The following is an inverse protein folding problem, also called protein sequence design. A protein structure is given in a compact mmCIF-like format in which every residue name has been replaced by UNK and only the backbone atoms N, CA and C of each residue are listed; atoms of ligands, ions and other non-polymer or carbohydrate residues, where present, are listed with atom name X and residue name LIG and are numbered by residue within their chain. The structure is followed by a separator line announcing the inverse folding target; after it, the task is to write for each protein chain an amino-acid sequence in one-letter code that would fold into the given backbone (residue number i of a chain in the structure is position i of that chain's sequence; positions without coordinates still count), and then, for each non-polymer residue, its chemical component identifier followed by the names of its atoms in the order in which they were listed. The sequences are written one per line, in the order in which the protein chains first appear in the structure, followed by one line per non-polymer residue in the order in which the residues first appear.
data_IF_079459152511
#
_entry.id   IF_079459152511
#
_cell.length_a   1.000
_cell.length_b   1.000
_cell.length_c   1.000
_cell.angle_alpha   90.00
_cell.angle_beta   90.00
_cell.angle_gamma   90.00
#
_symmetry.space_group_name_H-M   'P 1'
#
loop_
_entity.id
_entity.type
_entity.pdbx_description
1 polymer ?
#
# COMPACT_ATOMS: atom_id res chain seq x y z
N UNK A 1 2.79 17.66 7.80
CA UNK A 1 3.61 17.53 8.66
C UNK A 1 4.29 18.91 8.50
N UNK A 2 5.06 19.87 9.38
CA UNK A 2 6.24 20.77 8.90
C UNK A 2 7.71 20.28 9.09
N UNK A 3 8.42 21.12 7.88
CA UNK A 3 9.64 20.68 7.92
C UNK A 3 10.57 20.41 9.05
N UNK A 4 10.34 21.04 9.76
CA UNK A 4 11.06 21.55 10.88
C UNK A 4 10.76 20.39 12.13
N UNK A 5 9.01 19.58 12.73
CA UNK A 5 9.00 18.64 13.11
C UNK A 5 9.02 17.15 11.97
N UNK A 6 9.43 17.18 11.09
CA UNK A 6 9.41 16.14 10.21
C UNK A 6 11.48 15.94 10.32
N UNK A 7 11.95 17.21 10.45
CA UNK A 7 13.64 17.11 10.85
C UNK A 7 13.57 16.48 12.15
N UNK A 8 12.99 17.12 13.25
CA UNK A 8 13.24 16.49 14.82
C UNK A 8 13.06 14.94 14.97
N UNK A 9 11.76 14.94 14.36
CA UNK A 9 11.59 13.43 14.37
C UNK A 9 12.83 12.32 13.74
N UNK A 10 12.87 12.55 12.41
CA UNK A 10 14.40 12.11 11.92
C UNK A 10 15.50 12.39 12.48
N UNK A 11 16.03 13.08 13.29
CA UNK A 11 16.95 13.18 14.51
C UNK A 11 16.94 12.31 15.82
N UNK A 12 15.69 12.08 16.50
CA UNK A 12 14.81 11.47 17.78
C UNK A 12 15.28 10.24 17.32
N UNK A 13 14.88 9.42 15.75
CA UNK A 13 14.82 8.15 15.45
C UNK A 13 16.30 7.64 14.95
N UNK A 14 17.26 8.23 15.44
CA UNK A 14 18.31 7.96 14.75
C UNK A 14 19.03 6.84 16.22
N UNK A 15 19.49 6.05 15.94
CA UNK A 15 20.43 4.26 16.91
C UNK A 15 21.60 4.66 16.24
N UNK A 16 22.28 5.58 15.64
CA UNK A 16 23.53 5.87 15.79
C UNK A 16 24.45 6.98 15.18
N UNK A 17 25.18 7.27 15.37
CA UNK A 17 26.20 8.88 15.07
C UNK A 17 26.43 9.32 13.50
N UNK A 18 25.53 10.10 13.29
CA UNK A 18 26.03 10.33 12.07
C UNK A 18 26.74 10.93 11.18
N UNK A 19 27.90 11.42 11.48
CA UNK A 19 28.85 11.94 11.17
C UNK A 19 30.11 10.43 10.99
N UNK A 20 29.83 9.15 11.61
CA UNK A 20 30.74 8.35 10.87
C UNK A 20 29.60 7.20 10.34
N UNK A 21 28.54 7.11 9.63
CA UNK A 21 27.09 6.70 9.05
C UNK A 21 28.21 6.45 7.68
N UNK A 22 28.47 6.89 7.09
CA UNK A 22 28.57 6.92 5.74
C UNK A 22 29.96 6.08 5.61
N UNK A 23 31.06 5.92 6.68
CA UNK A 23 32.48 5.40 6.59
C UNK A 23 31.88 3.95 7.15
N UNK A 24 30.83 3.82 8.11
CA UNK A 24 30.49 2.51 8.88
C UNK A 24 29.30 1.45 7.54
N UNK A 25 28.88 2.68 7.05
CA UNK A 25 27.75 1.92 5.10
C UNK A 25 29.00 1.10 4.62
N UNK A 26 29.86 1.38 4.21
CA UNK A 26 30.82 1.09 3.00
C UNK A 26 30.55 -0.54 3.50
N UNK A 27 30.83 -0.77 5.26
CA UNK A 27 31.46 -2.27 5.64
C UNK A 27 29.96 -2.74 6.02
N UNK A 28 28.95 -2.42 6.90
CA UNK A 28 27.66 -2.87 6.88
C UNK A 28 26.62 -2.01 6.73
N UNK A 29 25.92 -2.45 6.12
CA UNK A 29 24.63 -1.82 5.61
C UNK A 29 23.80 -1.58 6.42
N UNK A 30 23.25 -2.42 7.55
CA UNK A 30 22.94 -2.27 9.09
C UNK A 30 23.37 -1.65 9.64
N UNK A 31 24.58 -0.79 9.30
CA UNK A 31 25.20 0.31 10.60
C UNK A 31 24.24 1.32 11.55
N UNK A 32 23.44 1.58 10.81
CA UNK A 32 22.01 2.55 11.59
C UNK A 32 22.07 2.18 12.60
N UNK A 33 21.47 0.67 12.84
CA UNK A 33 21.05 0.01 14.00
C UNK A 33 21.93 -1.49 14.33
N UNK A 34 22.93 -1.82 13.68
CA UNK A 34 23.58 -2.61 14.24
C UNK A 34 24.25 -2.43 15.69
N UNK A 35 25.08 -1.78 15.88
CA UNK A 35 25.82 -1.48 17.20
C UNK A 35 24.75 -1.61 18.51
N UNK A 36 23.41 -1.37 18.28
CA UNK A 36 22.40 -1.38 19.43
C UNK A 36 22.17 -2.83 19.35
N UNK A 37 21.86 -3.53 18.53
CA UNK A 37 21.24 -5.08 18.26
C UNK A 37 22.59 -5.84 18.83
N UNK A 38 23.95 -5.62 18.32
CA UNK A 38 24.85 -6.72 18.98
C UNK A 38 25.31 -6.71 20.27
N UNK A 39 25.18 -5.07 20.94
CA UNK A 39 25.20 -4.42 22.22
C UNK A 39 23.89 -5.70 22.77
N UNK A 40 22.91 -5.57 22.56
CA UNK A 40 21.71 -6.25 22.71
C UNK A 40 21.91 -8.08 22.79
N UNK A 41 22.46 -8.20 21.87
CA UNK A 41 22.61 -9.81 22.04
C UNK A 41 23.98 -10.20 23.03
N UNK A 42 24.87 -9.20 23.03
CA UNK A 42 25.99 -9.63 23.89
C UNK A 42 25.64 -9.86 25.28
N UNK A 43 24.49 -8.45 25.30
CA UNK A 43 23.66 -8.94 27.18
C UNK A 43 23.13 -10.06 27.26
N UNK A 44 22.17 -10.27 25.96
CA UNK A 44 21.48 -11.64 26.43
C UNK A 44 22.56 -12.71 26.34
N UNK A 45 24.00 -12.75 25.88
CA UNK A 45 24.80 -13.90 26.22
C UNK A 45 25.46 -14.29 26.72
N UNK A 46 25.40 -12.63 27.81
CA UNK A 46 26.45 -12.78 29.11
C UNK A 46 25.45 -13.09 30.54
N UNK A 47 23.80 -12.88 30.63
CA UNK A 47 23.04 -13.06 31.03
C UNK A 47 22.39 -14.16 31.50
N UNK A 48 22.75 -15.20 30.19
CA UNK A 48 22.14 -16.43 30.18
C UNK A 48 23.01 -17.80 30.69
N UNK A 49 22.72 -18.13 31.65
CA UNK A 49 23.92 -19.28 32.15
C UNK A 49 24.19 -20.52 31.21
N UNK A 50 25.57 -20.95 31.59
CA UNK A 50 26.31 -22.18 30.49
C UNK A 50 25.22 -23.46 29.95
N UNK A 51 24.40 -23.71 31.34
CA UNK A 51 23.50 -24.58 30.95
C UNK A 51 22.30 -24.44 30.61
N UNK A 52 21.98 -23.60 29.96
CA UNK A 52 20.72 -23.28 29.47
C UNK A 52 21.30 -23.25 27.79
N UNK A 53 22.50 -23.09 27.53
CA UNK A 53 22.54 -23.41 26.23
C UNK A 53 23.03 -24.66 25.49
N UNK A 54 22.69 -24.86 24.11
CA UNK A 54 22.82 -26.01 23.67
C UNK A 54 23.96 -27.12 24.14
N UNK A 55 23.45 -28.03 24.12
CA UNK A 55 24.63 -28.81 24.54
C UNK A 55 24.68 -30.46 24.22
N UNK A 56 25.46 -31.26 23.69
CA UNK A 56 25.73 -32.55 23.10
C UNK A 56 25.01 -33.80 24.11
N UNK A 57 24.85 -33.11 25.52
CA UNK A 57 24.83 -33.89 26.56
C UNK A 57 22.74 -33.79 27.01
N UNK A 58 22.16 -32.76 26.40
CA UNK A 58 21.10 -32.32 26.47
C UNK A 58 19.82 -33.35 25.29
N UNK A 59 18.89 -34.30 26.16
CA UNK A 59 18.34 -35.28 25.04
C UNK A 59 16.87 -34.28 24.66
N UNK A 60 16.65 -34.62 23.61
CA UNK A 60 15.86 -33.56 22.75
C UNK A 60 14.20 -34.15 23.52
N UNK A 61 13.85 -33.32 23.47
CA UNK A 61 12.27 -33.07 24.47
C UNK A 61 12.37 -32.49 25.51
N UNK A 62 13.76 -32.45 26.52
CA UNK A 62 14.29 -32.38 27.74
C UNK A 62 14.06 -30.45 27.29
N UNK A 63 13.62 -30.26 28.64
CA UNK A 63 13.28 -28.72 29.04
C UNK A 63 14.17 -28.19 30.74
N UNK A 64 15.17 -27.14 30.27
CA UNK A 64 15.15 -26.89 31.53
C UNK A 64 14.44 -25.37 32.16
N UNK A 65 14.23 -24.86 33.86
CA UNK A 65 13.53 -23.91 33.85
C UNK A 65 14.52 -23.23 35.02
N UNK A 66 15.17 -21.63 34.98
CA UNK A 66 15.72 -20.88 36.06
C UNK A 66 13.86 -19.74 35.95
N UNK A 67 14.18 -19.17 37.51
CA UNK A 67 13.44 -18.49 37.87
C UNK A 67 14.39 -17.67 38.85
N UNK A 68 13.46 -16.23 38.52
CA UNK A 68 13.88 -15.02 39.04
C UNK A 68 12.60 -14.86 40.22
N UNK A 69 12.56 -13.42 40.84
CA UNK A 69 11.32 -12.87 41.26
C UNK A 69 10.47 -12.38 40.34
N UNK A 70 11.00 -12.27 39.58
CA UNK A 70 10.14 -11.68 38.44
C UNK A 70 9.75 -12.71 37.03
N UNK A 71 10.60 -13.40 37.03
CA UNK A 71 10.93 -13.82 35.39
C UNK A 71 10.69 -15.42 36.06
N UNK A 72 10.77 -15.94 34.92
CA UNK A 72 10.81 -17.09 34.09
C UNK A 72 11.75 -17.34 32.69
N UNK A 73 12.83 -18.38 32.94
CA UNK A 73 13.67 -18.90 31.63
C UNK A 73 13.63 -20.14 31.59
N UNK A 74 12.94 -20.63 30.00
CA UNK A 74 12.76 -21.67 29.83
C UNK A 74 14.06 -22.19 29.00
N UNK A 75 14.97 -23.10 28.70
CA UNK A 75 15.70 -23.80 27.96
C UNK A 75 14.72 -25.26 27.30
N UNK A 76 14.58 -24.92 26.05
CA UNK A 76 13.97 -26.42 25.78
C UNK A 76 14.77 -27.00 24.41
N UNK A 77 14.99 -27.79 24.51
CA UNK A 77 15.55 -28.96 23.09
C UNK A 77 14.47 -29.52 22.34
N UNK A 78 14.09 -28.73 21.18
CA UNK A 78 13.48 -29.73 20.00
C UNK A 78 14.38 -30.28 19.09
N UNK A 79 15.55 -30.50 19.13
CA UNK A 79 16.09 -31.33 18.06
C UNK A 79 17.93 -31.10 18.70
N UNK A 80 18.57 -32.16 18.27
CA UNK A 80 19.69 -32.20 18.91
C UNK A 80 20.91 -31.13 18.32
N UNK A 81 21.52 -30.63 19.47
CA UNK A 81 22.08 -29.38 19.41
C UNK A 81 21.29 -27.87 19.35
N UNK A 82 20.48 -28.29 19.44
CA UNK A 82 19.84 -27.11 19.18
C UNK A 82 19.18 -26.77 20.49
N UNK A 83 18.88 -25.38 20.76
CA UNK A 83 18.55 -24.83 22.42
C UNK A 83 17.50 -24.10 21.71
N UNK A 84 16.07 -24.06 22.35
CA UNK A 84 15.14 -22.62 22.29
C UNK A 84 14.92 -21.39 23.59
N UNK A 85 15.18 -20.24 23.70
CA UNK A 85 15.27 -19.58 24.84
C UNK A 85 13.67 -19.12 25.35
N UNK A 86 13.20 -19.31 25.91
CA UNK A 86 12.15 -18.10 26.05
C UNK A 86 12.10 -17.65 27.54
N UNK A 87 11.67 -16.44 27.96
CA UNK A 87 11.86 -15.68 29.08
C UNK A 87 10.60 -15.59 29.47
N UNK A 88 9.87 -15.34 30.09
CA UNK A 88 8.78 -14.66 30.21
C UNK A 88 8.41 -14.01 31.73
N UNK A 89 7.76 -13.29 32.35
CA UNK A 89 7.20 -12.63 33.44
C UNK A 89 5.90 -12.58 33.73
N UNK A 90 5.23 -13.99 33.03
CA UNK A 90 4.14 -14.22 33.31
C UNK A 90 3.96 -16.00 34.17
N UNK A 91 4.75 -16.11 33.26
CA UNK A 91 4.90 -17.79 33.97
C UNK A 91 5.75 -18.17 34.78
N UNK A 92 5.03 -18.42 36.38
CA UNK A 92 5.98 -18.51 37.42
C UNK A 92 6.21 -19.71 37.68
N UNK A 93 5.68 -21.03 36.75
CA UNK A 93 5.75 -22.65 37.29
C UNK A 93 6.47 -23.08 36.00
N UNK A 94 7.18 -24.00 36.23
CA UNK A 94 7.52 -25.25 35.38
C UNK A 94 6.61 -26.09 35.04
N UNK A 95 5.60 -25.41 34.25
CA UNK A 95 4.72 -26.71 33.56
C UNK A 95 4.97 -26.63 32.00
N UNK A 96 4.18 -27.81 31.79
CA UNK A 96 4.51 -28.37 30.93
C UNK A 96 3.05 -29.25 29.51
N UNK A 97 2.91 -28.81 28.47
CA UNK A 97 1.42 -29.12 27.81
C UNK A 97 1.16 -30.54 27.50
N UNK A 98 -0.01 -31.16 28.18
CA UNK A 98 0.04 -32.41 28.35
C UNK A 98 0.16 -32.79 26.90
N UNK A 99 -0.67 -32.03 25.67
CA UNK A 99 -0.83 -32.45 24.84
C UNK A 99 0.62 -32.18 23.44
N UNK A 100 1.07 -30.80 23.58
CA UNK A 100 2.45 -30.69 23.20
C UNK A 100 3.64 -31.37 23.51
N UNK A 101 3.86 -32.16 24.82
CA UNK A 101 4.81 -32.27 25.25
C UNK A 101 6.04 -31.04 25.42
N UNK A 102 5.58 -30.11 25.52
CA UNK A 102 6.26 -28.48 25.25
C UNK A 102 6.09 -27.98 26.70
N UNK A 103 7.08 -27.29 27.15
CA UNK A 103 7.02 -26.08 28.01
C UNK A 103 5.38 -25.16 27.85
N UNK A 104 4.61 -24.83 28.90
CA UNK A 104 3.63 -24.33 28.55
C UNK A 104 3.96 -22.62 27.75
N UNK A 105 4.96 -22.18 28.53
CA UNK A 105 5.53 -20.75 27.90
C UNK A 105 6.06 -20.85 26.48
N UNK A 106 6.47 -22.03 26.35
CA UNK A 106 6.70 -22.04 24.92
C UNK A 106 5.34 -22.37 23.99
N UNK A 107 4.40 -22.75 24.24
CA UNK A 107 3.23 -23.28 23.42
C UNK A 107 2.16 -21.83 23.65
N UNK A 108 2.44 -20.83 24.81
CA UNK A 108 1.81 -19.51 24.65
C UNK A 108 2.56 -18.73 23.76
N UNK A 109 4.27 -18.80 23.84
CA UNK A 109 4.33 -18.02 22.76
C UNK A 109 4.22 -18.32 21.25
N UNK A 110 4.07 -19.67 20.98
CA UNK A 110 3.60 -20.00 19.66
C UNK A 110 2.30 -19.98 19.14
N UNK A 111 1.52 -19.87 20.24
CA UNK A 111 -0.13 -18.96 20.13
C UNK A 111 0.14 -17.56 19.76
N UNK A 112 0.67 -16.88 20.38
CA UNK A 112 0.84 -15.10 20.19
C UNK A 112 1.45 -14.62 18.99
N UNK A 113 2.39 -15.31 19.17
CA UNK A 113 3.81 -14.65 17.97
C UNK A 113 3.54 -14.30 16.52
N UNK A 114 2.47 -14.73 16.46
CA UNK A 114 1.81 -14.97 14.66
C UNK A 114 0.87 -13.47 14.95
N UNK A 115 0.92 -13.01 15.67
CA UNK A 115 0.17 -11.45 15.18
C UNK A 115 0.84 -10.20 14.45
N UNK A 116 2.04 -9.99 14.51
CA UNK A 116 2.90 -9.39 13.60
C UNK A 116 3.65 -9.76 12.29
N UNK A 117 3.60 -10.94 11.89
CA UNK A 117 3.73 -11.91 11.03
C UNK A 117 2.20 -11.89 10.35
N UNK A 118 1.04 -12.22 10.69
CA UNK A 118 0.03 -11.99 10.46
C UNK A 118 -0.71 -10.48 9.52
N UNK A 119 -0.30 -9.43 10.33
CA UNK A 119 0.17 -8.51 9.69
C UNK A 119 0.66 -7.94 8.59
N UNK A 120 1.78 -8.95 8.86
CA UNK A 120 2.84 -8.22 7.95
C UNK A 120 2.22 -8.99 6.76
N UNK A 121 2.02 -10.45 6.77
CA UNK A 121 1.02 -11.10 5.66
C UNK A 121 0.18 -10.19 4.89
N UNK A 122 -0.50 -9.89 5.54
CA UNK A 122 -1.72 -9.07 5.02
C UNK A 122 -1.29 -7.73 4.42
N UNK A 123 -0.70 -7.24 4.80
CA UNK A 123 0.25 -5.85 4.00
C UNK A 123 0.59 -6.25 2.86
N UNK A 124 1.65 -7.54 3.07
CA UNK A 124 2.14 -8.52 1.48
C UNK A 124 0.90 -8.36 0.79
N UNK A 125 0.08 -8.83 0.55
CA UNK A 125 -1.11 -8.79 -0.36
C UNK A 125 -1.53 -7.72 -0.98
N UNK A 126 -2.15 -6.65 -0.28
CA UNK A 126 -2.21 -5.42 -1.04
C UNK A 126 -0.89 -4.29 -0.86
N UNK A 127 -0.20 -4.27 -1.30
CA UNK A 127 1.37 -3.78 -1.14
C UNK A 127 0.78 -2.13 -1.77
N UNK A 128 0.97 -1.43 -1.37
CA UNK A 128 1.35 0.25 -2.39
C UNK A 128 2.74 0.36 -2.47
N UNK A 129 4.00 -0.03 -1.93
CA UNK A 129 5.39 0.00 -2.06
C UNK A 129 5.64 0.07 -3.81
N UNK A 130 6.51 0.84 -3.99
CA UNK A 130 7.04 0.79 -5.23
C UNK A 130 8.45 0.91 -5.40
N UNK A 131 9.47 0.42 -6.36
CA UNK A 131 10.51 0.92 -6.61
C UNK A 131 10.92 2.19 -6.22
N UNK A 132 11.86 2.64 -5.22
CA UNK A 132 12.26 3.56 -4.97
C UNK A 132 13.59 4.18 -4.23
N UNK A 133 14.61 5.34 -4.75
CA UNK A 133 16.03 5.33 -4.03
C UNK A 133 15.85 6.08 -3.13
N UNK A 134 14.26 6.77 -2.49
CA UNK A 134 13.98 7.10 -1.34
C UNK A 134 13.59 6.49 -0.12
N UNK A 135 14.91 6.39 0.83
CA UNK A 135 14.04 5.93 1.76
C UNK A 135 12.84 6.25 2.69
N UNK A 136 12.18 7.48 2.64
CA UNK A 136 10.96 7.88 3.35
C UNK A 136 10.28 7.63 2.96
N UNK A 137 10.64 7.33 1.52
CA UNK A 137 8.93 7.08 0.56
C UNK A 137 8.30 5.42 1.39
N UNK A 138 9.81 4.70 1.66
CA UNK A 138 9.62 3.11 1.98
C UNK A 138 8.49 3.33 3.33
N UNK A 139 9.37 3.85 3.99
CA UNK A 139 8.31 4.27 5.57
C UNK A 139 6.77 4.61 5.10
N UNK A 140 6.58 5.57 3.96
CA UNK A 140 5.49 6.40 4.07
C UNK A 140 4.40 4.90 3.63
N UNK A 141 4.88 4.37 2.42
CA UNK A 141 4.08 3.32 1.85
C UNK A 141 3.84 2.11 2.62
N UNK A 142 4.86 2.13 3.72
CA UNK A 142 4.30 0.78 5.19
C UNK A 142 3.76 1.76 6.32
N UNK A 143 3.27 2.84 6.08
CA UNK A 143 1.92 3.29 6.45
C UNK A 143 1.19 3.87 6.14
N UNK A 144 0.98 3.65 4.58
CA UNK A 144 -0.15 3.23 4.00
C UNK A 144 -0.78 1.88 3.93
N UNK A 145 -0.23 0.91 3.69
CA UNK A 145 -0.40 -0.42 4.05
C UNK A 145 -0.97 -0.62 5.43
N UNK A 146 -0.17 -0.21 6.18
CA UNK A 146 -0.81 -0.65 7.91
C UNK A 146 -1.81 -0.29 8.26
N UNK A 147 -1.94 1.29 7.84
CA UNK A 147 -3.38 2.11 7.53
C UNK A 147 -3.90 1.76 7.28
N UNK A 148 -4.40 0.84 6.47
CA UNK A 148 -5.36 0.56 5.10
C UNK A 148 -5.56 -0.85 6.11
N UNK A 149 -5.00 -1.60 6.39
CA UNK A 149 -5.13 -3.31 7.28
C UNK A 149 -5.82 -2.92 8.36
N UNK A 150 -5.49 -1.82 9.22
CA UNK A 150 -6.35 -1.11 10.24
C UNK A 150 -7.52 -1.03 10.01
N UNK A 151 -7.71 0.25 9.29
CA UNK A 151 -9.01 0.65 9.13
C UNK A 151 -10.25 0.40 8.81
N UNK A 152 -9.66 -1.40 7.69
CA UNK A 152 -10.56 -2.88 7.60
C UNK A 152 -10.67 -3.15 8.71
N UNK A 153 -10.02 -3.71 9.57
CA UNK A 153 -9.96 -4.72 11.22
C UNK A 153 -11.46 -3.64 11.75
N UNK A 154 -11.39 -2.08 11.77
CA UNK A 154 -12.02 -1.41 12.73
C UNK A 154 -13.62 -1.17 11.90
N UNK A 155 -13.46 -1.33 10.28
CA UNK A 155 -14.68 -1.31 9.42
C UNK A 155 -15.47 -2.89 9.96
N UNK A 156 -14.70 -3.62 10.14
CA UNK A 156 -15.27 -5.30 9.99
C UNK A 156 -15.61 -5.45 11.35
N UNK A 157 -15.18 -4.29 12.66
CA UNK A 157 -15.63 -4.69 13.78
C UNK A 157 -16.73 -3.59 14.40
N UNK A 158 -17.17 -2.91 13.86
CA UNK A 158 -18.14 -1.60 13.67
C UNK A 158 -19.63 -2.00 13.15
N UNK A 159 -19.97 -3.28 13.83
CA UNK A 159 -21.22 -4.08 12.77
C UNK A 159 -22.34 -3.51 12.84
N UNK A 160 -22.50 -2.46 11.74
CA UNK A 160 -24.02 -2.54 10.98
C UNK A 160 -24.13 -2.97 9.65
N UNK A 161 -22.91 -3.59 9.48
CA UNK A 161 -22.90 -3.90 7.99
C UNK A 161 -22.67 -5.65 7.76
N UNK A 162 -22.98 -6.19 6.33
CA UNK A 162 -22.41 -7.18 6.12
C UNK A 162 -20.70 -7.42 6.05
N UNK A 163 -20.23 -8.44 5.95
CA UNK A 163 -18.96 -8.49 6.16
C UNK A 163 -18.35 -8.42 4.78
N UNK A 164 -17.78 -7.48 4.50
CA UNK A 164 -17.11 -7.02 3.47
C UNK A 164 -16.04 -8.19 2.97
N UNK A 165 -15.65 -8.30 2.03
CA UNK A 165 -14.31 -8.95 1.22
C UNK A 165 -13.25 -7.89 1.00
N UNK A 166 -11.76 -7.92 1.60
CA UNK A 166 -11.19 -6.96 1.93
C UNK A 166 -10.69 -6.39 0.39
N UNK A 167 -10.67 -6.56 -0.42
CA UNK A 167 -10.65 -6.49 -1.63
C UNK A 167 -11.53 -5.34 -2.11
N UNK A 168 -12.67 -5.30 -1.93
CA UNK A 168 -14.21 -4.55 -2.13
C UNK A 168 -14.06 -3.47 -1.08
N UNK A 169 -13.15 -3.81 0.18
CA UNK A 169 -12.98 -2.51 1.19
C UNK A 169 -11.96 -1.67 0.38
N UNK A 170 -10.82 -2.09 0.24
CA UNK A 170 -9.77 -1.44 -0.48
C UNK A 170 -10.02 -0.54 -1.87
N UNK A 171 -11.02 -1.56 -3.00
CA UNK A 171 -11.05 -0.79 -3.86
C UNK A 171 -12.18 0.74 -3.13
N UNK A 172 -13.30 0.42 -2.57
CA UNK A 172 -14.12 1.66 -1.99
C UNK A 172 -13.30 2.63 -1.25
N UNK A 173 -12.36 2.36 -0.68
CA UNK A 173 -11.62 3.32 -0.04
C UNK A 173 -10.68 4.17 -1.24
N UNK A 174 -10.20 3.52 -2.42
CA UNK A 174 -9.41 3.95 -3.44
C UNK A 174 -10.56 5.04 -3.83
N UNK A 175 -11.67 4.36 -4.48
CA UNK A 175 -12.44 5.32 -4.78
C UNK A 175 -12.88 6.31 -4.14
N UNK A 176 -12.96 6.64 -3.32
CA UNK A 176 -13.60 7.90 -2.00
C UNK A 176 -12.37 8.40 -2.08
N UNK A 177 -11.16 8.16 -2.28
CA UNK A 177 -10.12 8.93 -1.87
C UNK A 177 -9.79 9.80 -3.05
N UNK A 178 -9.96 9.09 -4.23
CA UNK A 178 -9.91 9.70 -5.33
C UNK A 178 -10.92 10.42 -6.33
N UNK A 179 -12.32 10.17 -5.67
CA UNK A 179 -13.47 11.02 -6.65
C UNK A 179 -13.41 12.29 -6.21
N UNK A 180 -13.05 13.20 -4.69
CA UNK A 180 -12.99 14.94 -4.72
C UNK A 180 -11.69 15.37 -5.86
N UNK A 181 -10.48 14.36 -6.28
CA UNK A 181 -9.98 14.76 -6.55
C UNK A 181 -10.27 14.80 -8.54
N UNK A 182 -11.19 13.48 -8.88
CA UNK A 182 -11.63 13.58 -9.85
C UNK A 182 -12.57 14.45 -10.44
N UNK A 183 -13.57 15.04 -9.52
CA UNK A 183 -14.35 16.11 -9.84
C UNK A 183 -13.97 17.44 -9.87
N UNK A 184 -12.81 17.69 -9.07
CA UNK A 184 -12.11 19.24 -9.44
C UNK A 184 -11.36 19.02 -10.87
N UNK A 185 -10.70 17.78 -11.80
CA UNK A 185 -10.10 17.44 -12.73
C UNK A 185 -10.88 17.73 -13.64
N UNK A 186 -11.84 17.13 -13.47
CA UNK A 186 -13.20 17.15 -14.70
C UNK A 186 -13.67 18.32 -15.51
N UNK A 187 -13.78 19.81 -14.62
CA UNK A 187 -14.06 20.64 -14.87
C UNK A 187 -12.87 21.39 -15.06
N UNK A 188 -11.39 21.43 -15.58
CA UNK A 188 -10.12 21.54 -15.95
C UNK A 188 -10.22 22.29 -17.22
N UNK A 189 -9.82 23.55 -17.46
CA UNK A 189 -9.62 24.20 -18.86
C UNK A 189 -8.09 23.36 -19.42
N UNK A 190 -9.11 23.13 -20.56
CA UNK A 190 -7.56 21.97 -21.59
C UNK A 190 -7.19 20.85 -21.18
N UNK A 191 -8.42 20.45 -20.49
CA UNK A 191 -8.24 18.55 -20.30
C UNK A 191 -8.79 18.02 -21.72
N UNK A 192 -7.71 17.06 -22.11
CA UNK A 192 -8.18 16.21 -23.54
C UNK A 192 -9.63 15.34 -23.30
N UNK A 193 -10.50 16.10 -23.96
CA UNK A 193 -11.87 15.24 -24.19
C UNK A 193 -12.11 13.70 -24.07
N UNK A 194 -11.24 12.92 -24.42
CA UNK A 194 -11.28 11.47 -23.71
C UNK A 194 -11.02 11.32 -22.65
N UNK A 195 -10.24 12.00 -22.11
CA UNK A 195 -10.00 11.99 -20.81
C UNK A 195 -10.96 12.18 -19.84
N UNK A 196 -11.33 13.28 -20.01
CA UNK A 196 -12.96 14.25 -19.34
C UNK A 196 -14.24 12.94 -19.39
N UNK A 197 -14.21 12.43 -20.72
CA UNK A 197 -15.63 11.30 -20.70
C UNK A 197 -14.98 10.27 -19.41
N UNK A 198 -13.80 9.89 -19.73
CA UNK A 198 -13.34 8.81 -18.68
C UNK A 198 -13.88 8.92 -17.42
N UNK A 199 -13.67 10.27 -16.73
CA UNK A 199 -13.56 10.87 -15.82
C UNK A 199 -15.17 10.95 -15.31
N UNK A 200 -15.74 11.63 -16.36
CA UNK A 200 -17.23 11.75 -16.29
C UNK A 200 -18.09 10.00 -15.91
N UNK A 201 -17.42 8.98 -16.75
CA UNK A 201 -17.91 7.49 -16.83
C UNK A 201 -17.48 7.03 -15.48
N UNK A 202 -16.72 6.84 -14.77
CA UNK A 202 -16.06 7.05 -13.54
C UNK A 202 -16.81 7.16 -12.40
N UNK A 203 -17.34 8.89 -12.44
CA UNK A 203 -17.74 9.33 -11.90
C UNK A 203 -19.31 9.52 -11.67
N UNK A 204 -20.21 8.73 -12.85
CA UNK A 204 -21.68 8.29 -13.15
C UNK A 204 -22.04 10.01 -13.40
N UNK A 205 -21.61 10.69 -13.51
CA UNK A 205 -21.94 11.80 -14.19
C UNK A 205 -22.51 11.75 -15.67
N UNK A 206 -23.72 11.34 -15.39
CA UNK A 206 -25.04 11.50 -16.60
C UNK A 206 -24.53 12.81 -17.58
N UNK A 207 -24.07 12.75 -18.33
CA UNK A 207 -24.38 13.82 -19.69
C UNK A 207 -25.78 13.88 -20.07
N UNK A 208 -26.21 15.11 -19.22
CA UNK A 208 -28.18 15.39 -19.23
C UNK A 208 -27.39 15.81 -21.16
N UNK A 209 -28.36 15.02 -21.87
CA UNK A 209 -28.47 15.61 -23.19
C UNK A 209 -28.46 17.15 -23.07
N UNK A 210 -27.77 17.92 -23.80
CA UNK A 210 -27.82 19.25 -24.00
C UNK A 210 -29.35 19.64 -24.60
N UNK A 211 -30.31 20.18 -23.90
CA UNK A 211 -31.89 20.26 -24.38
C UNK A 211 -31.36 21.87 -25.72
N UNK A 212 -30.91 20.92 -27.27
CA UNK A 212 -31.34 21.66 -28.03
C UNK A 212 -32.44 21.16 -29.12
N UNK A 213 -33.38 21.59 -28.35
CA UNK A 213 -35.03 21.23 -29.41
C UNK A 213 -34.27 22.01 -30.80
N UNK A 214 -34.79 21.45 -31.76
CA UNK A 214 -35.68 21.78 -32.90
C UNK A 214 -34.43 22.89 -34.01
N UNK A 215 -33.93 21.94 -34.76
CA UNK A 215 -33.35 23.07 -36.11
C UNK A 215 -32.29 22.48 -37.20
N UNK A 216 -32.71 21.68 -38.18
CA UNK A 216 -32.08 20.58 -39.18
C UNK A 216 -31.01 21.74 -39.82
N UNK A 217 -30.43 22.62 -39.13
CA UNK A 217 -28.80 23.39 -39.61
C UNK A 217 -27.23 22.69 -39.91
N UNK A 218 -27.19 22.57 -41.07
CA UNK A 218 -25.98 22.06 -41.97
C UNK A 218 -24.81 22.51 -40.99
N UNK A 219 -25.17 23.86 -40.32
CA UNK A 219 -23.84 24.78 -39.71
C UNK A 219 -24.09 24.40 -37.76
N UNK A 220 -22.61 24.32 -37.10
CA UNK A 220 -22.36 24.86 -36.10
C UNK A 220 -22.72 26.02 -35.80
N UNK A 221 -22.96 26.25 -34.31
CA UNK A 221 -23.60 27.79 -33.97
C UNK A 221 -22.30 28.16 -33.19
N UNK A 222 -21.21 27.29 -33.68
CA UNK A 222 -19.72 28.04 -33.20
C UNK A 222 -18.64 27.16 -34.46
N UNK A 223 -17.92 28.03 -34.52
CA UNK A 223 -16.51 26.95 -35.18
C UNK A 223 -15.41 26.06 -34.22
N UNK A 224 -15.90 24.75 -34.50
CA UNK A 224 -14.72 23.84 -34.20
C UNK A 224 -14.18 23.43 -34.99
N UNK A 225 -12.16 22.46 -34.55
CA UNK A 225 -11.60 22.33 -35.46
C UNK A 225 -11.51 20.97 -36.09
N UNK A 226 -11.57 20.82 -37.80
CA UNK A 226 -11.68 19.88 -38.56
C UNK A 226 -11.18 18.74 -37.79
N UNK A 227 -11.93 17.49 -38.47
CA UNK A 227 -11.59 16.20 -37.99
C UNK A 227 -11.08 15.34 -38.24
N UNK A 228 -10.80 16.13 -39.58
CA UNK A 228 -9.41 15.22 -40.63
C UNK A 228 -8.58 15.89 -40.85
N UNK A 229 -8.42 17.12 -40.28
CA UNK A 229 -6.74 17.37 -40.66
C UNK A 229 -6.00 17.52 -39.47
N UNK A 230 -4.61 17.52 -39.92
CA UNK A 230 -3.99 17.22 -38.98
C UNK A 230 -3.73 18.63 -37.76
N UNK A 231 -4.42 17.99 -36.02
CA UNK A 231 -4.83 19.28 -35.18
C UNK A 231 -3.39 20.10 -34.76
N UNK A 232 -2.70 20.36 -35.56
CA UNK A 232 -1.16 21.28 -35.17
C UNK A 232 -2.10 22.48 -36.05
N UNK A 233 -2.77 22.35 -37.82
CA UNK A 233 -2.99 23.37 -38.47
C UNK A 233 -4.24 23.77 -37.64
N UNK A 234 -5.22 23.55 -36.59
CA UNK A 234 -5.99 24.42 -35.88
C UNK A 234 -7.25 25.14 -36.97
N UNK A 235 -7.67 23.95 -38.19
CA UNK A 235 -8.04 24.64 -38.87
C UNK A 235 -10.02 24.61 -38.84
N UNK A 236 -10.26 25.57 -38.28
CA UNK A 236 -11.66 26.26 -38.17
C UNK A 236 -12.90 25.95 -39.26
N UNK A 237 -13.99 25.51 -38.55
CA UNK A 237 -15.19 25.19 -39.35
C UNK A 237 -16.30 25.78 -39.04
N UNK A 238 -17.39 26.02 -39.86
CA UNK A 238 -19.10 25.93 -39.41
C UNK A 238 -19.37 24.67 -39.81
N UNK A 239 -19.08 23.68 -40.94
CA UNK A 239 -19.55 22.49 -41.52
C UNK A 239 -19.55 21.28 -40.56
N UNK A 240 -20.42 20.35 -41.37
CA UNK A 240 -20.86 18.90 -40.44
C UNK A 240 -20.81 17.77 -41.74
N UNK A 241 -19.73 17.05 -41.56
CA UNK A 241 -20.51 15.63 -42.40
C UNK A 241 -21.74 15.49 -42.45
N UNK A 242 -22.39 14.92 -43.61
CA UNK A 242 -24.01 14.64 -43.51
C UNK A 242 -23.72 13.69 -42.95
N UNK A 243 -22.95 12.47 -42.62
CA UNK A 243 -23.25 10.88 -42.27
C UNK A 243 -22.78 11.14 -40.96
N UNK A 244 -21.92 11.19 -40.50
CA UNK A 244 -20.87 11.22 -39.18
C UNK A 244 -21.44 12.20 -38.42
N UNK A 245 -21.65 13.48 -38.91
CA UNK A 245 -21.61 15.01 -38.08
C UNK A 245 -20.75 15.53 -37.42
N UNK A 246 -19.72 14.91 -37.96
CA UNK A 246 -18.18 15.44 -37.28
C UNK A 246 -17.97 16.45 -37.78
N UNK A 247 -17.08 17.71 -37.56
CA UNK A 247 -17.01 19.02 -38.20
C UNK A 247 -15.53 18.79 -38.97
N UNK A 248 -16.56 19.54 -40.35
CA UNK A 248 -15.33 18.89 -41.36
C UNK A 248 -14.98 20.48 -41.97
N UNK A 249 -13.90 20.67 -42.73
CA UNK A 249 -13.58 21.54 -43.19
C UNK A 249 -13.68 21.32 -44.44
N UNK A 250 -14.08 23.04 -45.30
CA UNK A 250 -13.99 22.49 -47.06
C UNK A 250 -13.04 21.61 -47.64
N UNK A 251 -11.72 21.92 -47.36
CA UNK A 251 -10.74 21.46 -47.99
C UNK A 251 -10.83 19.65 -47.95
N UNK A 252 -11.23 19.46 -46.41
CA UNK A 252 -11.32 17.88 -46.51
C UNK A 252 -12.85 17.75 -46.94
N UNK A 253 -13.87 18.11 -46.99
CA UNK A 253 -15.28 17.89 -47.74
C UNK A 253 -14.98 17.99 -49.53
N UNK A 254 -16.05 16.95 -49.91
CA UNK A 254 -16.53 17.16 -51.19
C UNK A 254 -18.01 17.53 -51.48
N UNK A 255 -18.06 18.42 -52.68
CA UNK A 255 -19.30 19.00 -52.48
C UNK A 255 -20.08 17.92 -53.84
N UNK A 256 -21.38 17.24 -53.38
CA UNK A 256 -22.23 16.25 -53.92
C UNK A 256 -23.22 17.43 -54.20
N UNK A 257 -23.79 16.94 -55.67
CA UNK A 257 -25.07 17.80 -55.56
C UNK A 257 -26.78 16.65 -54.91
N UNK A 258 -27.50 17.17 -54.98
CA UNK A 258 -29.03 16.35 -54.01
C UNK A 258 -28.94 15.01 -54.78
N UNK A 259 -28.94 14.98 -56.41
CA UNK A 259 -28.61 13.85 -57.29
C UNK A 259 -28.17 12.69 -57.08
N UNK A 260 -27.03 13.55 -57.42
CA UNK A 260 -25.33 12.23 -57.04
C UNK A 260 -25.79 11.86 -55.43
N UNK A 261 -26.19 12.41 -54.57
CA UNK A 261 -26.11 11.91 -53.30
C UNK A 261 -27.33 10.74 -52.98
N UNK A 262 -28.61 10.48 -53.64
CA UNK A 262 -29.08 9.80 -53.60
C UNK A 262 -28.70 8.59 -54.38
N UNK A 263 -27.35 8.27 -54.90
CA UNK A 263 -27.00 7.34 -55.50
C UNK A 263 -25.57 6.21 -55.23
N UNK A 264 -25.45 6.99 -53.80
CA UNK A 264 -24.28 6.71 -53.04
C UNK A 264 -25.20 6.03 -51.42
#
# INVERSE_FOLDING_TARGET
MSKNRFETLLNCLRFDVASTRDERRSTDKAAPISELFDKLIQNCKEEVPPQFLPSRHREVGSSIFGFTSDATLVSYVPKHNKAVLVLSSMHHAPTIDPQKQKPEMITFYNSTKGGVDTLDQKCAIYLTSRRTQRWPMVVFYRMLDVSAANAYIISSMNQSQKKVFRLNFMKRLAEDLIEPHLRRRVNQFGLQRELQNAIRRVLKIDEQPSTSSAGSSDKLESRKTCSTCDPKKKRKTFHLCFQCKNPICVECSQKICVDCREKL
#
